data_IF_055683181475
#
_entry.id   IF_055683181475
#
_cell.length_a   1.000
_cell.length_b   1.000
_cell.length_c   1.000
_cell.angle_alpha   90.00
_cell.angle_beta   90.00
_cell.angle_gamma   90.00
#
_symmetry.space_group_name_H-M   'P 1'
#
loop_
_entity.id
_entity.type
_entity.pdbx_description
1 polymer ?
#
# COMPACT_ATOMS: atom_id res chain seq x y z
N UNK A 1 3.03 -1.93 -1.45
CA UNK A 1 3.58 -1.90 0.17
C UNK A 1 4.66 -2.99 -0.19
N UNK A 2 3.99 -4.49 -0.11
CA UNK A 2 4.86 -5.56 -0.58
C UNK A 2 5.62 -5.38 -1.34
N UNK A 3 5.33 -5.11 -2.60
CA UNK A 3 6.78 -4.53 -3.55
C UNK A 3 7.48 -3.88 -3.07
N UNK A 4 7.20 -2.78 -2.13
CA UNK A 4 8.30 -1.77 -1.40
C UNK A 4 9.13 -2.96 -0.28
N UNK A 5 9.02 -3.61 0.28
CA UNK A 5 9.36 -4.66 0.97
C UNK A 5 10.29 -5.28 -0.34
N UNK A 6 9.65 -6.45 -0.67
CA UNK A 6 11.12 -6.81 -1.83
C UNK A 6 11.85 -6.26 -2.68
N UNK A 7 11.76 -5.20 -2.73
CA UNK A 7 12.45 -3.96 -3.60
C UNK A 7 13.52 -4.16 -2.35
N UNK A 8 13.41 -3.32 -1.10
CA UNK A 8 14.42 -3.34 0.00
C UNK A 8 15.40 -4.55 0.16
N UNK A 9 14.35 -5.43 0.19
CA UNK A 9 15.47 -6.73 -0.13
C UNK A 9 16.58 -6.79 -0.91
N UNK A 10 16.28 -6.78 -2.50
CA UNK A 10 17.18 -6.34 -3.15
C UNK A 10 17.76 -5.47 -3.20
N UNK A 11 17.52 -4.20 -3.25
CA UNK A 11 18.54 -3.53 -3.17
C UNK A 11 19.33 -3.81 -1.67
N UNK A 12 19.12 -4.61 -0.88
CA UNK A 12 20.07 -5.06 0.54
C UNK A 12 21.01 -6.22 -0.25
N UNK A 13 20.32 -6.51 -1.50
CA UNK A 13 21.23 -8.04 -1.83
C UNK A 13 20.60 -9.22 -1.38
N UNK A 14 19.43 -9.14 -0.75
CA UNK A 14 18.53 -10.61 -0.47
C UNK A 14 17.59 -10.30 -1.64
N UNK A 15 16.69 -11.64 -1.55
CA UNK A 15 15.77 -11.71 -2.57
C UNK A 15 14.39 -12.03 -1.67
N UNK A 16 13.43 -11.92 -1.39
CA UNK A 16 12.05 -12.23 -1.06
C UNK A 16 10.80 -11.80 -1.97
N UNK A 17 10.02 -13.12 -2.02
CA UNK A 17 8.84 -12.82 -2.70
C UNK A 17 7.48 -12.86 -1.82
N UNK A 18 6.47 -12.00 -1.34
CA UNK A 18 5.51 -12.27 -0.75
C UNK A 18 4.55 -13.10 -1.10
N UNK A 19 3.58 -13.67 -0.26
CA UNK A 19 2.27 -14.05 -0.88
C UNK A 19 1.38 -12.46 -0.68
N UNK A 20 0.28 -12.04 -1.61
CA UNK A 20 -0.64 -11.35 -1.29
C UNK A 20 -1.88 -11.90 -1.03
N UNK A 21 -1.97 -13.51 -1.60
CA UNK A 21 -3.36 -14.19 -0.73
C UNK A 21 -3.22 -14.81 0.77
N UNK A 22 -1.94 -14.92 0.97
CA UNK A 22 -2.24 -14.75 2.76
C UNK A 22 -2.32 -13.71 3.19
N UNK A 23 -1.76 -12.31 2.94
CA UNK A 23 -2.08 -11.28 3.60
C UNK A 23 -3.46 -10.96 3.56
N UNK A 24 -4.20 -10.67 2.22
CA UNK A 24 -5.30 -10.57 1.71
C UNK A 24 -6.51 -11.70 2.39
N UNK A 25 -5.96 -12.60 2.66
CA UNK A 25 -6.99 -13.86 3.55
C UNK A 25 -7.18 -13.46 4.89
N UNK A 26 -5.89 -13.24 5.61
CA UNK A 26 -5.93 -12.57 6.91
C UNK A 26 -6.87 -10.95 7.37
N UNK A 27 -6.31 -10.55 6.88
CA UNK A 27 -7.02 -9.28 6.39
C UNK A 27 -8.99 -8.96 6.59
N UNK A 28 -9.34 -10.27 5.40
CA UNK A 28 -10.67 -10.61 4.99
C UNK A 28 -11.16 -11.18 6.39
N UNK A 29 -10.70 -12.09 7.41
CA UNK A 29 -10.96 -13.42 8.26
C UNK A 29 -11.33 -12.55 9.55
N UNK A 30 -10.71 -11.00 9.27
CA UNK A 30 -10.53 -10.39 10.59
C UNK A 30 -11.79 -9.33 10.52
N UNK A 31 -11.39 -9.13 9.09
CA UNK A 31 -12.75 -7.91 8.85
C UNK A 31 -14.18 -8.62 8.84
N UNK A 32 -14.28 -9.73 8.10
CA UNK A 32 -15.23 -10.68 8.37
C UNK A 32 -16.08 -10.77 9.47
N UNK A 33 -15.42 -11.27 10.46
CA UNK A 33 -15.31 -11.08 12.41
C UNK A 33 -15.90 -9.51 12.94
N UNK A 34 -15.17 -8.81 12.59
CA UNK A 34 -16.00 -7.52 12.63
C UNK A 34 -17.13 -7.01 12.28
N UNK A 35 -17.09 -7.74 11.05
CA UNK A 35 -18.78 -7.00 10.58
C UNK A 35 -19.59 -7.78 11.14
N UNK A 36 -19.54 -8.91 11.30
CA UNK A 36 -20.02 -9.99 11.81
C UNK A 36 -20.25 -9.39 13.33
N UNK A 37 -19.73 -8.97 14.33
CA UNK A 37 -19.80 -8.14 15.89
C UNK A 37 -20.77 -6.83 15.58
N UNK A 38 -20.17 -6.40 14.33
CA UNK A 38 -21.24 -4.86 14.36
C UNK A 38 -22.51 -5.16 12.92
N UNK A 39 -23.22 -6.28 13.66
CA UNK A 39 -24.00 -6.69 12.65
C UNK A 39 -24.15 -6.28 11.62
N UNK A 40 -23.39 -6.17 10.44
CA UNK A 40 -23.06 -5.80 9.37
C UNK A 40 -23.15 -3.88 8.79
N UNK A 41 -22.85 -3.44 10.32
CA UNK A 41 -22.71 -1.94 9.88
C UNK A 41 -20.99 -1.64 9.68
N UNK A 42 -19.92 -2.49 8.91
CA UNK A 42 -18.67 -2.43 8.75
C UNK A 42 -18.48 -2.64 7.18
N UNK A 43 -17.53 -2.10 6.61
CA UNK A 43 -17.55 -2.18 5.36
C UNK A 43 -16.35 -3.60 5.83
N UNK A 44 -16.62 -4.76 4.52
CA UNK A 44 -15.45 -5.68 3.94
C UNK A 44 -14.58 -4.95 2.85
N UNK A 45 -13.41 -5.05 2.96
CA UNK A 45 -12.84 -4.43 1.46
C UNK A 45 -11.13 -4.37 1.82
N UNK A 46 -10.50 -5.27 0.94
CA UNK A 46 -8.81 -4.95 0.74
C UNK A 46 -8.23 -3.50 0.74
N UNK A 47 -9.14 -2.51 0.22
CA UNK A 47 -8.65 -1.29 0.40
C UNK A 47 -8.17 -0.86 1.82
N UNK A 48 -6.95 0.11 1.49
CA UNK A 48 -5.96 0.53 2.98
C UNK A 48 -4.67 1.08 2.81
N UNK A 49 -3.99 1.23 3.77
CA UNK A 49 -2.81 2.60 3.75
C UNK A 49 -1.83 1.17 3.80
N UNK A 50 -0.50 1.66 3.44
CA UNK A 50 0.86 1.23 3.56
C UNK A 50 1.41 0.62 4.99
N UNK A 51 1.22 1.84 6.10
CA UNK A 51 1.05 0.74 7.54
C UNK A 51 0.14 0.21 7.96
N UNK A 52 -1.39 -0.12 7.72
CA UNK A 52 -2.24 -1.05 7.73
C UNK A 52 -1.60 -2.31 7.32
N UNK A 53 -1.30 -2.38 6.23
CA UNK A 53 -0.18 -3.62 5.90
C UNK A 53 0.65 -4.22 6.44
N UNK A 54 1.39 -3.29 7.16
CA UNK A 54 2.61 -3.59 7.87
C UNK A 54 1.96 -4.33 8.77
N UNK A 55 1.10 -3.43 9.75
CA UNK A 55 0.62 -4.28 10.77
C UNK A 55 -0.21 -5.57 10.88
N UNK A 56 -0.74 -5.85 9.44
CA UNK A 56 -1.39 -6.81 8.93
C UNK A 56 0.37 -7.82 8.93
N UNK A 57 1.07 -8.07 8.71
CA UNK A 57 1.69 -8.83 8.10
C UNK A 57 2.87 -8.88 9.60
N UNK A 58 2.63 -8.13 10.63
CA UNK A 58 3.25 -8.13 11.89
C UNK A 58 2.51 -8.82 12.75
N UNK A 59 1.19 -8.73 12.61
CA UNK A 59 0.13 -9.57 13.38
C UNK A 59 -0.24 -10.59 12.96
N UNK A 60 -0.15 -10.98 11.90
CA UNK A 60 -0.93 -12.34 11.61
C UNK A 60 1.32 -13.26 10.56
N UNK A 61 1.66 -12.34 10.51
CA UNK A 61 3.08 -12.70 9.53
C UNK A 61 3.36 -12.79 8.33
N UNK A 62 3.78 -13.14 7.60
CA UNK A 62 3.82 -13.63 6.34
C UNK A 62 3.92 -15.16 5.86
N UNK A 63 3.82 -15.35 4.36
CA UNK A 63 4.13 -16.48 3.37
C UNK A 63 5.03 -16.03 2.36
N UNK A 64 5.97 -17.10 2.12
CA UNK A 64 6.53 -16.64 0.66
C UNK A 64 5.97 -17.29 -0.45
N UNK A 65 5.84 -16.73 -1.41
CA UNK A 65 4.68 -16.48 -2.93
C UNK A 65 5.07 -18.08 -3.33
N UNK A 66 5.72 -19.13 -3.14
CA UNK A 66 6.28 -20.20 -3.47
C UNK A 66 5.05 -21.17 -2.76
N UNK A 67 4.93 -20.97 -1.18
CA UNK A 67 4.28 -21.27 -0.39
C UNK A 67 2.23 -21.38 -0.70
N UNK A 68 2.34 -20.28 -0.97
CA UNK A 68 0.89 -19.64 -1.39
C UNK A 68 0.94 -18.76 -2.65
N UNK A 69 0.89 -19.33 -3.96
CA UNK A 69 0.48 -18.69 -4.79
C UNK A 69 -0.77 -17.78 -5.20
N UNK A 70 -0.35 -16.26 -6.01
CA UNK A 70 -1.51 -15.82 -6.27
C UNK A 70 -2.03 -16.22 -7.12
N UNK A 71 -3.71 -17.13 -7.13
CA UNK A 71 -4.29 -17.27 -8.01
C UNK A 71 -4.63 -16.39 -9.13
N UNK A 72 -4.25 -16.95 -10.22
CA UNK A 72 -4.35 -15.84 -11.78
C UNK A 72 -5.51 -15.53 -11.96
N UNK A 73 -6.89 -15.56 -11.55
CA UNK A 73 -7.94 -15.02 -11.52
C UNK A 73 -8.96 -14.32 -10.58
N UNK A 74 -7.82 -14.13 -9.76
CA UNK A 74 -8.51 -13.76 -8.25
C UNK A 74 -9.78 -11.99 -8.69
N UNK A 75 -10.92 -12.04 -8.11
CA UNK A 75 -11.34 -10.59 -8.61
C UNK A 75 -11.60 -10.33 -6.72
N UNK A 76 -10.59 -9.52 -6.29
CA UNK A 76 -10.87 -9.49 -4.66
C UNK A 76 -12.18 -8.68 -4.43
N UNK A 77 -12.40 -7.38 -4.87
CA UNK A 77 -13.66 -6.80 -5.41
C UNK A 77 -14.91 -8.18 -5.01
N UNK A 78 -14.57 -8.97 -6.00
CA UNK A 78 -15.82 -10.05 -5.81
C UNK A 78 -15.88 -10.82 -4.41
N UNK A 79 -14.60 -11.35 -4.08
CA UNK A 79 -14.67 -11.78 -3.20
C UNK A 79 -14.87 -10.89 -1.76
N UNK A 80 -14.26 -9.58 -1.46
CA UNK A 80 -15.03 -9.36 -0.35
C UNK A 80 -16.49 -9.04 -0.46
N UNK A 81 -16.99 -8.78 -1.53
CA UNK A 81 -18.82 -9.22 -1.59
C UNK A 81 -19.17 -10.43 -1.40
N UNK A 82 -18.50 -11.58 -1.64
CA UNK A 82 -19.08 -12.96 -0.81
C UNK A 82 -18.81 -12.89 0.43
N UNK A 83 -17.59 -12.62 0.79
CA UNK A 83 -17.62 -12.75 2.55
C UNK A 83 -18.43 -11.35 3.31
N UNK A 84 -19.10 -10.33 2.69
CA UNK A 84 -20.15 -9.63 2.96
C UNK A 84 -21.50 -10.66 2.99
N UNK A 85 -21.86 -10.98 1.88
CA UNK A 85 -23.19 -11.90 1.71
C UNK A 85 -22.96 -13.14 2.83
N UNK A 86 -22.07 -13.50 3.11
CA UNK A 86 -21.78 -14.68 3.63
C UNK A 86 -21.99 -14.72 5.08
N UNK A 87 -21.28 -13.58 5.53
CA UNK A 87 -21.44 -12.67 6.76
C UNK A 87 -23.11 -12.35 7.15
N UNK A 88 -23.77 -11.69 5.98
CA UNK A 88 -25.04 -11.18 6.58
C UNK A 88 -25.93 -12.47 6.84
N UNK A 89 -25.76 -13.77 5.55
CA UNK A 89 -26.10 -14.88 6.13
C UNK A 89 -26.34 -15.18 7.39
N UNK A 90 -25.27 -15.45 8.00
CA UNK A 90 -24.85 -15.44 9.57
C UNK A 90 -25.13 -14.63 10.82
N UNK A 91 -25.26 -13.74 10.30
CA UNK A 91 -26.19 -12.91 11.14
C UNK A 91 -27.79 -12.94 11.31
N UNK A 92 -27.91 -13.59 9.88
CA UNK A 92 -29.79 -13.35 9.80
C UNK A 92 -29.76 -14.93 10.69
N UNK A 93 -28.89 -15.73 10.73
CA UNK A 93 -29.31 -17.08 11.09
C UNK A 93 -28.57 -16.96 12.34
N UNK A 94 -28.13 -16.47 12.97
CA UNK A 94 -27.39 -16.07 14.09
C UNK A 94 -26.31 -17.44 14.43
N UNK A 95 -25.66 -17.72 13.34
CA UNK A 95 -24.92 -18.47 13.67
C UNK A 95 -23.60 -18.37 14.17
N UNK A 96 -22.90 -19.46 15.02
CA UNK A 96 -21.74 -19.41 15.75
C UNK A 96 -20.80 -19.44 15.45
N UNK A 97 -19.50 -18.38 15.88
CA UNK A 97 -18.03 -18.21 14.92
C UNK A 97 -17.59 -19.36 14.79
N UNK A 98 -17.39 -20.55 15.14
CA UNK A 98 -17.12 -21.97 14.46
C UNK A 98 -17.33 -22.28 13.31
N UNK A 99 -19.02 -21.92 12.95
CA UNK A 99 -19.15 -22.46 11.72
C UNK A 99 -18.87 -21.52 10.88
N UNK A 100 -19.36 -20.68 11.75
CA UNK A 100 -19.10 -19.00 10.45
C UNK A 100 -17.40 -18.57 10.07
N UNK A 101 -16.57 -19.94 10.99
CA UNK A 101 -15.32 -19.50 10.96
C UNK A 101 -14.90 -21.10 9.60
N UNK A 102 -15.62 -21.67 9.56
CA UNK A 102 -15.30 -23.05 8.49
C UNK A 102 -15.66 -22.50 7.52
N UNK A 103 -16.85 -22.01 7.14
CA UNK A 103 -17.99 -21.39 5.93
C UNK A 103 -16.38 -20.21 5.58
N UNK A 104 -16.00 -19.66 6.34
CA UNK A 104 -15.17 -18.63 5.79
C UNK A 104 -14.12 -19.24 5.10
N UNK A 105 -13.23 -20.78 5.61
CA UNK A 105 -12.52 -21.12 5.03
C UNK A 105 -12.72 -22.41 3.78
N UNK A 106 -13.89 -22.78 3.53
CA UNK A 106 -14.77 -23.37 2.56
C UNK A 106 -14.18 -21.94 1.15
N UNK A 107 -15.03 -20.87 1.90
CA UNK A 107 -15.32 -19.73 0.82
C UNK A 107 -13.43 -19.27 0.22
N UNK A 108 -12.78 -19.24 1.26
CA UNK A 108 -11.31 -18.82 0.78
C UNK A 108 -10.49 -20.39 -0.04
N UNK A 109 -10.89 -21.11 0.41
CA UNK A 109 -10.48 -22.36 -0.15
C UNK A 109 -10.81 -22.48 -1.50
N UNK A 110 -11.41 -22.53 -1.76
CA UNK A 110 -12.32 -22.24 -3.14
C UNK A 110 -12.13 -21.00 -4.56
N UNK A 111 -12.08 -20.09 -3.67
CA UNK A 111 -11.27 -19.05 -4.29
C UNK A 111 -10.12 -18.22 -4.74
N UNK A 112 -9.37 -18.11 -3.44
CA UNK A 112 -7.48 -18.41 -3.01
C UNK A 112 -6.74 -19.22 -3.09
N UNK A 113 -7.34 -20.63 -2.95
CA UNK A 113 -7.01 -22.08 -2.39
C UNK A 113 -6.41 -22.19 -1.20
N UNK A 114 -6.28 -23.18 -0.79
CA UNK A 114 -5.55 -23.97 0.90
C UNK A 114 -5.07 -22.82 1.57
N UNK A 115 -5.09 -22.98 2.31
CA UNK A 115 -4.03 -22.52 3.68
C UNK A 115 -2.99 -23.08 3.73
N UNK A 116 -1.70 -22.33 3.42
CA UNK A 116 -0.85 -23.35 3.41
C UNK A 116 -0.28 -23.59 4.55
N UNK A 117 0.72 -24.63 5.40
CA UNK A 117 1.06 -25.49 6.24
C UNK A 117 2.04 -23.78 7.26
N UNK A 118 1.77 -24.14 8.48
CA UNK A 118 1.52 -23.16 9.25
C UNK A 118 3.62 -23.01 9.74
N UNK A 119 3.88 -23.83 9.13
CA UNK A 119 5.86 -23.76 9.36
C UNK A 119 6.37 -23.08 7.95
N UNK A 120 6.77 -22.11 7.32
CA UNK A 120 7.76 -21.84 6.48
C UNK A 120 9.10 -22.03 6.17
N UNK A 121 9.14 -22.68 5.18
CA UNK A 121 10.65 -23.70 4.91
C UNK A 121 11.93 -22.80 4.04
N UNK A 122 12.40 -22.00 4.32
CA UNK A 122 13.31 -20.92 3.64
C UNK A 122 14.63 -21.19 4.21
N UNK A 123 16.04 -21.25 2.95
CA UNK A 123 17.17 -21.45 3.60
C UNK A 123 17.47 -22.17 4.35
N UNK A 124 17.06 -23.36 4.10
CA UNK A 124 17.40 -24.64 5.38
C UNK A 124 16.69 -24.44 6.60
N UNK A 125 16.40 -23.39 6.73
CA UNK A 125 14.95 -23.56 8.51
C UNK A 125 13.66 -23.58 8.09
N UNK A 126 13.17 -23.77 8.86
CA UNK A 126 11.64 -23.42 9.82
C UNK A 126 11.26 -22.70 10.77
N UNK A 127 10.63 -21.55 9.98
CA UNK A 127 10.04 -20.31 10.87
C UNK A 127 8.20 -20.67 10.84
N UNK A 128 7.65 -19.79 11.54
CA UNK A 128 6.29 -19.60 11.77
C UNK A 128 6.24 -18.58 11.07
N UNK A 129 5.12 -18.31 10.29
CA UNK A 129 4.60 -17.03 9.64
C UNK A 129 5.35 -15.59 10.12
N UNK A 130 4.95 -15.88 11.57
CA UNK A 130 5.17 -14.38 12.68
C UNK A 130 7.16 -14.45 12.13
N UNK A 131 7.68 -15.01 12.80
CA UNK A 131 9.26 -15.20 12.89
C UNK A 131 9.43 -15.31 10.99
N UNK A 132 9.14 -15.14 10.09
CA UNK A 132 9.85 -14.90 8.91
C UNK A 132 9.12 -13.58 8.32
N UNK A 133 7.79 -13.06 8.82
CA UNK A 133 7.82 -11.77 8.48
C UNK A 133 8.35 -11.34 9.54
N UNK A 134 9.21 -10.97 10.37
CA UNK A 134 10.40 -10.29 10.99
C UNK A 134 11.43 -10.30 10.80
N UNK A 135 11.72 -11.73 9.94
CA UNK A 135 12.96 -11.86 9.29
C UNK A 135 12.95 -11.02 7.64
N UNK A 136 11.61 -10.53 7.57
CA UNK A 136 11.30 -9.38 6.01
C UNK A 136 11.15 -7.78 6.39
N UNK A 137 10.36 -7.93 7.56
CA UNK A 137 9.98 -6.59 7.55
C UNK A 137 9.79 -6.48 9.12
N UNK A 138 10.31 -5.50 10.04
CA UNK A 138 8.99 -5.03 11.06
C UNK A 138 8.88 -3.34 10.92
N UNK A 139 7.59 -3.28 11.81
CA UNK A 139 6.96 -1.89 11.72
C UNK A 139 8.14 -0.53 12.14
N UNK A 140 9.24 -0.62 12.92
CA UNK A 140 9.75 0.16 12.98
C UNK A 140 10.73 0.35 12.34
N UNK A 141 11.04 -0.42 10.69
CA UNK A 141 11.98 -0.20 9.79
C UNK A 141 11.56 0.76 8.92
N UNK A 142 9.86 1.14 8.99
CA UNK A 142 9.34 1.68 8.04
C UNK A 142 8.86 3.47 8.53
N UNK A 143 8.62 4.22 7.72
CA UNK A 143 8.24 5.58 8.04
C UNK A 143 7.47 6.08 6.80
N UNK A 144 5.98 6.49 7.49
CA UNK A 144 5.16 7.18 6.30
C UNK A 144 4.82 8.27 6.46
N UNK A 145 5.19 9.20 5.66
CA UNK A 145 5.18 10.67 5.53
C UNK A 145 4.06 11.24 4.67
N UNK A 146 3.54 12.49 5.08
CA UNK A 146 2.36 13.15 4.03
C UNK A 146 2.65 14.74 4.46
N UNK A 147 1.72 15.18 3.87
CA UNK A 147 2.44 16.71 3.59
C UNK A 147 0.89 17.74 3.11
N UNK A 148 0.01 18.39 4.78
CA UNK A 148 -1.08 18.87 4.73
C UNK A 148 -0.96 20.13 5.82
N UNK A 149 -1.52 21.33 5.34
CA UNK A 149 -1.13 22.50 6.14
C UNK A 149 -2.32 22.30 7.14
N UNK A 150 -3.02 21.66 7.45
CA UNK A 150 -4.17 21.74 8.51
C UNK A 150 -3.77 20.86 9.78
N UNK A 151 -2.85 20.94 9.42
CA UNK A 151 -2.00 20.28 11.01
C UNK A 151 -0.86 20.49 11.15
N UNK A 152 -0.08 20.69 12.35
CA UNK A 152 1.55 21.35 12.25
C UNK A 152 2.43 20.09 11.73
N UNK A 153 3.50 21.13 11.35
CA UNK A 153 4.68 20.41 10.45
C UNK A 153 5.80 19.56 11.34
N UNK A 154 6.80 18.44 10.96
CA UNK A 154 7.10 17.62 12.17
C UNK A 154 6.36 16.98 13.28
N UNK A 155 5.13 16.68 13.18
CA UNK A 155 4.68 16.00 14.04
C UNK A 155 3.56 14.51 13.61
N UNK A 156 3.43 14.02 14.24
CA UNK A 156 2.47 12.94 13.72
C UNK A 156 0.99 13.23 14.07
N UNK A 157 0.19 12.95 13.07
CA UNK A 157 -1.12 13.04 13.00
C UNK A 157 -2.00 11.75 12.42
N UNK A 158 -3.32 11.13 12.75
CA UNK A 158 -3.82 10.06 11.93
C UNK A 158 -4.47 10.81 10.78
N UNK A 159 -4.17 10.44 9.41
CA UNK A 159 -4.36 10.81 8.11
C UNK A 159 -5.79 10.95 8.01
N UNK A 160 -6.33 11.94 7.53
CA UNK A 160 -7.98 11.62 7.41
C UNK A 160 -8.16 11.24 6.24
N UNK A 161 -8.22 10.01 6.10
CA UNK A 161 -8.37 9.38 4.17
C UNK A 161 -9.49 8.20 4.75
N UNK A 162 -10.02 7.76 4.17
CA UNK A 162 -11.47 6.85 3.83
C UNK A 162 -10.73 5.42 4.22
N UNK A 163 -9.61 4.98 3.92
CA UNK A 163 -8.27 3.66 3.68
C UNK A 163 -7.66 3.87 4.91
N UNK A 164 -7.42 4.68 5.74
CA UNK A 164 -6.51 4.78 6.96
C UNK A 164 -7.60 4.39 8.20
N UNK A 165 -8.23 2.93 7.68
CA UNK A 165 -9.52 2.68 8.91
C UNK A 165 -8.72 2.41 10.36
N UNK A 166 -7.08 2.24 10.59
CA UNK A 166 -6.75 1.94 11.86
C UNK A 166 -6.42 3.01 12.57
N UNK A 167 -6.52 4.29 11.91
CA UNK A 167 -6.20 5.45 12.15
C UNK A 167 -4.60 5.93 12.50
N UNK A 168 -4.35 5.32 11.42
CA UNK A 168 -2.36 4.88 11.59
C UNK A 168 -1.81 6.50 11.23
N UNK A 169 -0.83 7.29 11.99
CA UNK A 169 -0.50 8.50 12.65
C UNK A 169 0.68 8.50 11.24
N UNK A 170 0.86 9.71 10.29
CA UNK A 170 1.65 10.00 9.37
C UNK A 170 2.62 10.95 10.17
N UNK A 171 4.31 11.39 9.24
CA UNK A 171 4.96 12.49 10.11
C UNK A 171 4.86 13.47 9.05
N UNK A 172 3.93 14.61 9.09
CA UNK A 172 3.68 16.05 8.64
C UNK A 172 4.87 16.62 8.50
N UNK A 173 5.41 16.52 6.50
CA UNK A 173 6.15 17.55 6.55
C UNK A 173 6.19 18.47 5.18
N UNK A 174 6.47 20.00 5.27
CA UNK A 174 6.14 20.93 4.50
C UNK A 174 6.36 20.08 2.87
N UNK A 175 5.87 20.49 1.92
CA UNK A 175 6.03 19.88 0.56
C UNK A 175 6.98 19.70 0.31
N UNK A 176 7.63 20.64 0.28
CA UNK A 176 9.37 20.45 -0.47
C UNK A 176 10.35 19.83 0.42
N UNK A 177 10.20 19.42 1.62
CA UNK A 177 11.07 18.33 2.27
C UNK A 177 10.23 17.00 2.07
N UNK A 178 8.98 16.90 1.96
CA UNK A 178 8.65 15.46 1.50
C UNK A 178 8.78 15.18 0.18
N UNK A 179 9.20 16.01 -0.53
CA UNK A 179 9.43 15.65 -2.61
C UNK A 179 11.27 15.84 -2.07
N UNK A 180 11.79 16.16 -0.97
CA UNK A 180 13.53 16.20 -1.24
C UNK A 180 13.69 14.30 -0.63
N UNK A 181 12.48 14.39 0.50
CA UNK A 181 13.11 12.84 1.23
C UNK A 181 12.72 12.05 -0.16
N UNK A 182 11.31 12.02 -0.99
CA UNK A 182 11.31 11.40 -2.01
C UNK A 182 12.44 10.96 -3.24
N UNK A 183 12.67 12.13 -3.48
CA UNK A 183 13.72 11.96 -4.38
C UNK A 183 15.26 11.62 -3.95
N UNK A 184 15.44 11.80 -2.38
CA UNK A 184 16.82 11.34 -2.22
C UNK A 184 16.99 9.82 -2.19
N UNK A 185 15.66 9.14 -1.58
CA UNK A 185 15.53 7.71 -1.66
C UNK A 185 15.75 6.73 -2.57
N UNK A 186 15.05 7.37 -3.84
CA UNK A 186 15.47 6.77 -5.09
C UNK A 186 16.82 7.02 -6.04
N UNK A 187 16.73 7.92 -5.32
CA UNK A 187 18.62 8.25 -5.95
C UNK A 187 19.55 7.41 -5.55
N UNK A 188 19.20 7.06 -3.97
CA UNK A 188 20.21 6.19 -3.48
C UNK A 188 19.32 4.55 -3.64
N UNK A 189 18.30 4.16 -4.46
CA UNK A 189 18.44 3.20 -4.34
C UNK A 189 17.12 2.36 -3.73
N UNK A 190 16.77 3.03 -2.65
CA UNK A 190 15.29 2.56 -2.12
C UNK A 190 14.70 3.18 -2.55
N UNK A 191 13.10 1.86 -2.36
CA UNK A 191 12.11 2.21 -3.12
C UNK A 191 11.16 3.00 -2.34
N UNK A 192 10.13 3.95 -2.64
CA UNK A 192 8.69 4.44 -2.21
C UNK A 192 7.89 4.19 -1.79
N UNK A 193 6.82 3.68 -1.42
CA UNK A 193 5.23 3.10 -1.49
C UNK A 193 4.78 4.42 -1.69
N UNK A 194 4.53 4.99 -2.78
CA UNK A 194 3.53 6.42 -3.35
C UNK A 194 1.87 5.21 -2.95
N UNK A 195 1.05 6.33 -2.37
CA UNK A 195 -0.14 6.57 -2.17
C UNK A 195 -1.32 7.32 -2.62
N UNK A 196 -1.79 7.59 -3.29
CA UNK A 196 -2.10 9.20 -3.84
C UNK A 196 -3.25 8.59 -4.94
N UNK A 197 -3.53 10.59 -5.72
CA UNK A 197 -4.84 10.03 -6.68
C UNK A 197 -4.55 10.21 -8.26
N UNK A 198 -4.69 8.94 -8.69
CA UNK A 198 -4.92 8.85 -10.21
C UNK A 198 -5.71 9.10 -11.13
N UNK A 199 -6.78 9.63 -10.22
CA UNK A 199 -8.24 10.39 -11.40
C UNK A 199 -7.95 11.46 -12.53
N UNK A 200 -6.55 11.63 -12.70
CA UNK A 200 -6.25 12.88 -13.57
C UNK A 200 -6.70 12.09 -15.36
N UNK A 201 -7.07 12.97 -15.98
CA UNK A 201 -6.93 12.34 -17.52
C UNK A 201 -5.82 11.87 -18.39
N UNK A 202 -4.85 12.50 -17.46
CA UNK A 202 -3.46 12.39 -17.93
C UNK A 202 -3.59 10.86 -17.86
N UNK A 203 -3.67 10.49 -16.73
CA UNK A 203 -3.51 8.90 -16.15
C UNK A 203 -4.32 8.09 -16.55
N UNK A 204 -5.11 8.22 -17.05
CA UNK A 204 -6.09 7.01 -18.16
C UNK A 204 -5.16 6.86 -19.14
N UNK A 205 -4.80 7.99 -20.36
CA UNK A 205 -3.87 7.95 -21.29
C UNK A 205 -2.74 8.85 -21.13
N UNK A 206 -1.89 8.12 -20.77
CA UNK A 206 -0.64 8.97 -20.89
C UNK A 206 0.33 9.06 -22.22
N UNK A 207 0.52 10.16 -22.49
CA UNK A 207 1.31 10.14 -23.62
C UNK A 207 2.94 9.89 -23.59
N UNK A 208 3.04 8.78 -24.00
CA UNK A 208 4.47 7.85 -24.17
C UNK A 208 4.61 7.45 -22.64
N UNK A 209 3.75 7.12 -21.70
CA UNK A 209 3.64 6.81 -20.32
C UNK A 209 4.63 7.60 -19.27
N UNK A 210 4.12 8.74 -19.95
CA UNK A 210 4.15 10.35 -19.11
C UNK A 210 3.28 10.89 -18.40
N UNK A 211 3.06 11.03 -17.41
CA UNK A 211 1.71 11.96 -16.96
C UNK A 211 2.23 12.83 -15.64
N UNK A 212 1.54 13.92 -16.35
CA UNK A 212 1.65 15.33 -15.82
C UNK A 212 0.42 16.10 -15.42
N UNK A 213 0.05 16.88 -14.50
CA UNK A 213 -1.10 17.92 -14.33
C UNK A 213 -1.36 18.73 -15.58
N UNK A 214 -3.07 18.72 -15.58
CA UNK A 214 -3.77 19.46 -16.58
C UNK A 214 -4.49 20.53 -16.05
N UNK A 215 -4.09 22.01 -16.73
CA UNK A 215 -4.91 23.18 -16.09
C UNK A 215 -4.88 23.56 -14.67
N UNK A 216 -3.14 23.34 -14.23
CA UNK A 216 -3.18 23.87 -13.03
C UNK A 216 -2.14 25.05 -13.25
N UNK A 217 -1.66 25.99 -12.45
CA UNK A 217 -0.67 26.88 -12.02
C UNK A 217 0.57 26.60 -11.99
N UNK A 218 1.68 26.53 -12.11
CA UNK A 218 2.80 25.85 -12.05
C UNK A 218 4.07 26.83 -11.67
N UNK A 219 4.56 26.76 -10.39
CA UNK A 219 4.91 25.25 -10.10
C UNK A 219 3.88 25.16 -8.95
N UNK A 220 3.39 23.54 -8.50
CA UNK A 220 2.32 23.11 -7.34
C UNK A 220 3.20 23.22 -5.94
N UNK A 221 2.28 24.46 -5.80
CA UNK A 221 2.51 25.30 -4.19
C UNK A 221 1.73 24.25 -2.93
N UNK A 222 2.12 24.39 -1.79
CA UNK A 222 1.78 23.84 -0.58
C UNK A 222 0.02 24.17 -0.48
N UNK A 223 -0.20 25.40 -1.00
CA UNK A 223 -1.12 25.76 -0.52
C UNK A 223 -2.73 25.16 -1.83
N UNK A 224 -1.57 25.22 -2.84
CA UNK A 224 -2.65 24.99 -4.23
C UNK A 224 -3.14 22.73 -3.81
N UNK A 225 -2.02 22.46 -3.76
CA UNK A 225 -2.10 20.89 -2.97
C UNK A 225 -3.55 21.01 -1.90
N UNK A 226 -3.16 22.05 -0.84
CA UNK A 226 -4.18 21.61 0.27
C UNK A 226 -5.41 22.21 -0.56
N UNK A 227 -5.97 23.05 -0.98
CA UNK A 227 -7.13 23.15 -1.90
C UNK A 227 -7.53 21.91 -2.65
N UNK A 228 -6.63 21.33 -3.22
CA UNK A 228 -7.13 20.45 -3.86
C UNK A 228 -7.22 18.86 -3.32
N UNK A 229 -6.75 18.77 -2.00
CA UNK A 229 -7.58 18.04 -0.76
C UNK A 229 -8.40 18.64 -0.19
N UNK A 230 -8.89 19.40 0.07
CA UNK A 230 -10.03 19.86 0.41
C UNK A 230 -11.16 20.18 -0.11
N UNK A 231 -11.29 20.33 -1.09
CA UNK A 231 -12.27 19.83 -2.15
C UNK A 231 -12.09 18.96 -2.84
N UNK A 232 -11.69 17.78 -2.42
CA UNK A 232 -11.39 16.53 -2.41
C UNK A 232 -11.48 16.28 -4.10
N UNK A 233 -10.56 16.63 -4.71
CA UNK A 233 -10.04 16.64 -5.91
C UNK A 233 -8.69 15.35 -6.23
N UNK A 234 -8.40 15.53 -4.96
CA UNK A 234 -6.86 14.73 -4.74
C UNK A 234 -7.36 13.70 -3.36
N UNK A 235 -7.72 12.86 -3.95
CA UNK A 235 -8.20 11.24 -3.11
C UNK A 235 -7.25 10.20 -3.13
N UNK A 236 -7.56 9.73 -1.92
CA UNK A 236 -6.74 8.26 -1.54
C UNK A 236 -7.48 7.19 -2.51
N UNK A 237 -7.04 7.49 -3.69
CA UNK A 237 -7.61 6.18 -4.66
C UNK A 237 -6.66 4.69 -4.86
N UNK A 238 -5.32 5.15 -5.17
CA UNK A 238 -3.99 4.05 -5.64
C UNK A 238 -2.89 4.09 -4.82
N UNK A 239 -2.35 3.17 -5.41
CA UNK A 239 -1.32 2.55 -4.75
C UNK A 239 0.33 2.63 -5.88
N UNK A 240 1.00 2.40 -5.68
CA UNK A 240 1.98 2.37 -6.83
C UNK A 240 3.60 2.27 -5.52
N UNK A 241 4.81 1.92 -6.48
CA UNK A 241 6.14 1.89 -6.15
C UNK A 241 6.85 2.93 -7.14
N UNK A 242 7.68 3.72 -6.04
CA UNK A 242 8.51 5.08 -6.88
C UNK A 242 9.68 3.97 -6.83
N UNK A 243 10.67 3.59 -7.86
CA UNK A 243 11.72 3.03 -8.31
C UNK A 243 12.88 3.99 -8.46
N UNK A 244 12.90 5.00 -8.69
CA UNK A 244 13.74 5.89 -9.87
C UNK A 244 13.52 7.17 -10.45
N UNK A 245 13.95 7.57 -10.94
CA UNK A 245 13.92 9.27 -11.02
C UNK A 245 14.90 9.88 -12.38
N UNK A 246 14.11 10.44 -13.39
CA UNK A 246 14.89 11.07 -14.58
C UNK A 246 14.61 12.37 -14.97
N UNK A 247 15.49 13.25 -15.89
CA UNK A 247 15.18 14.43 -16.36
C UNK A 247 14.63 14.48 -17.71
N UNK A 248 14.14 15.16 -17.93
CA UNK A 248 13.05 15.45 -19.52
C UNK A 248 13.29 16.48 -20.05
N UNK A 249 13.96 17.01 -20.39
CA UNK A 249 14.58 18.00 -20.56
C UNK A 249 14.85 19.21 -18.95
N UNK A 250 13.84 20.09 -18.58
CA UNK A 250 14.12 20.84 -17.16
C UNK A 250 13.10 20.04 -16.24
N UNK A 251 12.36 19.35 -16.81
CA UNK A 251 11.06 18.76 -15.63
C UNK A 251 11.65 17.00 -15.46
N UNK A 252 11.66 17.06 -14.20
CA UNK A 252 12.28 15.76 -13.49
C UNK A 252 10.83 14.64 -13.56
N UNK A 253 10.51 13.45 -13.84
CA UNK A 253 9.92 12.20 -13.92
C UNK A 253 10.28 11.36 -12.60
N UNK A 254 9.28 10.90 -12.04
CA UNK A 254 9.35 9.79 -11.24
C UNK A 254 9.15 8.54 -11.92
N UNK A 255 10.12 7.44 -11.83
CA UNK A 255 9.72 5.84 -12.16
C UNK A 255 8.64 5.13 -11.28
N UNK A 256 7.46 4.59 -11.85
CA UNK A 256 6.65 4.56 -10.80
C UNK A 256 6.06 2.79 -11.28
N UNK A 257 6.47 1.88 -10.54
CA UNK A 257 6.06 0.44 -11.02
C UNK A 257 4.58 0.50 -10.32
N UNK A 258 3.16 0.08 -11.50
CA UNK A 258 2.71 -0.27 -11.23
C UNK A 258 1.92 -1.55 -10.82
N UNK A 259 1.06 -2.37 -10.17
CA UNK A 259 0.30 -3.40 -10.05
C UNK A 259 -0.61 -4.25 -11.51
N UNK A 260 -0.70 -3.15 -12.09
CA UNK A 260 -1.31 -3.62 -12.93
C UNK A 260 -0.87 -4.85 -14.47
N UNK A 261 0.38 -5.14 -14.20
CA UNK A 261 1.05 -6.27 -15.04
C UNK A 261 1.69 -5.56 -15.73
N UNK A 262 2.15 -6.52 -16.50
CA UNK A 262 3.95 -6.15 -17.72
C UNK A 262 3.14 -5.74 -18.98
N UNK A 263 2.14 -5.79 -19.32
CA UNK A 263 1.45 -5.33 -20.31
C UNK A 263 0.72 -4.40 -20.09
N UNK A 264 0.75 -3.09 -19.19
CA UNK A 264 0.42 -2.14 -18.99
C UNK A 264 1.56 -0.84 -19.04
N UNK A 265 1.29 0.19 -19.40
CA UNK A 265 2.29 1.49 -19.58
C UNK A 265 3.49 0.59 -20.39
N UNK A 266 4.81 1.38 -19.92
CA UNK A 266 6.04 0.79 -20.38
C UNK A 266 6.81 -0.02 -19.40
N UNK A 267 6.27 -1.81 -19.58
CA UNK A 267 6.64 -2.64 -19.01
C UNK A 267 5.93 -2.95 -17.61
N UNK A 268 4.88 -2.31 -17.56
CA UNK A 268 4.26 -2.58 -16.34
C UNK A 268 4.58 -0.93 -15.38
N UNK A 269 5.44 0.04 -16.06
CA UNK A 269 5.96 1.14 -15.68
C UNK A 269 5.09 2.49 -15.86
N UNK A 270 5.21 3.81 -15.63
CA UNK A 270 4.78 4.51 -15.46
C UNK A 270 5.25 6.14 -15.26
N UNK A 271 5.30 7.23 -15.60
CA UNK A 271 6.45 8.33 -15.29
C UNK A 271 5.20 9.66 -14.83
N UNK A 272 5.45 9.26 -13.63
CA UNK A 272 4.63 10.69 -13.12
C UNK A 272 5.68 12.38 -12.94
N UNK A 273 5.12 13.23 -13.69
CA UNK A 273 5.99 14.24 -13.37
C UNK A 273 6.14 14.49 -11.89
N UNK A 274 7.31 15.74 -11.68
CA UNK A 274 7.22 16.38 -10.21
C UNK A 274 6.08 16.90 -9.73
N UNK A 275 5.71 17.81 -10.59
CA UNK A 275 4.48 18.59 -10.25
C UNK A 275 2.74 17.62 -10.23
N UNK A 276 2.80 16.05 -10.94
CA UNK A 276 2.00 15.24 -10.49
C UNK A 276 2.07 14.89 -8.68
N UNK A 277 3.33 14.40 -8.75
CA UNK A 277 3.58 14.27 -7.67
C UNK A 277 3.04 14.74 -6.37
N UNK A 278 3.43 15.98 -6.71
CA UNK A 278 3.54 17.37 -5.72
C UNK A 278 1.67 17.86 -5.47
N UNK A 279 1.10 17.60 -6.39
CA UNK A 279 -0.38 17.88 -6.52
C UNK A 279 -0.95 16.19 -5.57
N UNK A 280 -0.70 15.34 -6.09
CA UNK A 280 -1.51 14.09 -6.13
C UNK A 280 -0.94 13.18 -5.16
N UNK A 281 -0.05 13.29 -4.39
CA UNK A 281 0.34 12.33 -3.45
C UNK A 281 -0.58 12.91 -1.79
N UNK A 282 -1.40 11.31 -1.67
CA UNK A 282 -1.61 11.60 -0.21
C UNK A 282 -0.64 11.22 0.94
N UNK A 283 0.05 10.13 0.58
CA UNK A 283 1.03 9.83 1.32
C UNK A 283 2.21 9.30 1.00
N UNK A 284 3.61 8.83 1.68
CA UNK A 284 4.53 8.08 1.38
C UNK A 284 4.75 7.36 2.14
N UNK A 285 5.22 6.02 1.89
CA UNK A 285 6.42 4.85 3.00
C UNK A 285 6.98 4.25 2.27
N UNK A 286 8.56 4.88 3.48
CA UNK A 286 10.05 4.43 2.93
C UNK A 286 10.32 3.51 3.75
N UNK A 287 11.87 2.67 3.46
CA UNK A 287 12.31 2.09 5.43
C UNK A 287 12.58 4.13 5.61
N UNK A 288 13.55 3.74 7.30
CA UNK A 288 13.53 4.39 8.38
C UNK A 288 15.02 4.60 7.61
N UNK A 289 16.13 3.47 7.51
CA UNK A 289 17.36 4.21 6.63
C UNK A 289 16.90 4.58 5.13
N UNK A 290 16.53 4.83 4.29
CA UNK A 290 15.92 5.62 3.34
C UNK A 290 15.64 7.45 4.06
N UNK A 291 15.06 7.50 4.95
CA UNK A 291 14.28 8.68 5.30
C UNK A 291 15.78 9.09 5.94
N UNK A 292 16.49 8.83 7.17
CA UNK A 292 17.58 9.27 8.23
C UNK A 292 18.38 9.37 7.21
N UNK A 293 18.55 8.78 6.23
CA UNK A 293 19.72 9.20 5.53
C UNK A 293 20.48 11.04 5.93
N UNK A 294 19.34 11.63 5.25
CA UNK A 294 19.60 13.13 5.34
C UNK A 294 19.65 13.83 6.97
N UNK A 295 19.25 13.37 7.98
CA UNK A 295 19.65 14.24 9.45
C UNK A 295 20.70 14.40 9.73
N UNK A 296 21.29 15.80 9.76
CA UNK A 296 22.43 16.40 10.10
C UNK A 296 22.84 16.23 11.39
N UNK A 297 23.64 15.15 11.68
CA UNK A 297 24.08 14.89 12.73
C UNK A 297 24.05 13.88 13.68
N UNK A 298 24.39 12.32 12.68
CA UNK A 298 25.27 11.23 12.98
C UNK A 298 25.69 10.45 12.36
#
# INVERSE_FOLDING_TARGET
>A
MLATIESEHIMKGDSVNLSIAYVARMMLEEQALEYYFAQGKKNISLRGTAPMLIHYIDKYGAQPYDSYEDPKHVNYKVLCRKVEKLCDGAISKKTGIGQLKEELNDLFDAEIGYMPAKAVHMLGAEYTPQEFAHSVCYPEEYVSLTSFSHHPYREYFALEVPDNRMHDAYLNLPLDELMLHIQKAVEKGHPVCWEGDISEPGFKAPRKNCVDIQQMERPVTQASRQKEFEQLRTTDDHVMEIIGTFMKGKQRFYVCRNSWGKNWGNKGLIYLSEDYLRLKTIAVSMSEEAYLYDRPGR
#
